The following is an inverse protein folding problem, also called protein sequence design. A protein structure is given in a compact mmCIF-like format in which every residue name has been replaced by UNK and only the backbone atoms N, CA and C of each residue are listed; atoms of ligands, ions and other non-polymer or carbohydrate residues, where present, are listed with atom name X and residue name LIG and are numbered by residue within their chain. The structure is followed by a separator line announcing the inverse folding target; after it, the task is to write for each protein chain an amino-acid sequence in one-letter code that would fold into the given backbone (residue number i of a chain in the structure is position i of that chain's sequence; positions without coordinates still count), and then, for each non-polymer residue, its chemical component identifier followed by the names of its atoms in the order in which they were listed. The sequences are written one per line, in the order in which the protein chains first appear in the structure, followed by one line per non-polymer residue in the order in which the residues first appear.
data_IF_095849307601
#
_entry.id   IF_095849307601
#
_cell.length_a   1.000
_cell.length_b   1.000
_cell.length_c   1.000
_cell.angle_alpha   90.00
_cell.angle_beta   90.00
_cell.angle_gamma   90.00
#
_symmetry.space_group_name_H-M   'P 1'
#
loop_
_entity.id
_entity.type
_entity.pdbx_description
1 polymer ?
#
# COMPACT_ATOMS: atom_id res chain seq x y z
N UNK A 1 13.88 -9.86 60.14
CA UNK A 1 15.46 -9.52 59.74
C UNK A 1 15.95 -9.80 58.34
N UNK A 2 16.01 -8.70 57.36
CA UNK A 2 16.82 -8.64 56.21
C UNK A 2 17.18 -9.77 55.57
N UNK A 3 16.33 -9.95 54.43
CA UNK A 3 16.12 -9.40 53.17
C UNK A 3 17.67 -9.86 52.32
N UNK A 4 17.33 -10.22 51.25
CA UNK A 4 17.77 -11.31 50.10
C UNK A 4 18.66 -10.03 48.88
N UNK A 5 19.85 -10.54 48.91
CA UNK A 5 20.18 -9.98 47.66
C UNK A 5 19.74 -10.08 46.43
N UNK A 6 19.86 -8.55 45.92
CA UNK A 6 19.48 -8.31 44.65
C UNK A 6 20.47 -9.15 43.53
N UNK A 7 19.67 -9.22 42.76
CA UNK A 7 20.42 -9.74 41.49
C UNK A 7 20.26 -8.96 40.55
N UNK A 8 20.93 -8.04 40.12
CA UNK A 8 20.66 -6.83 38.82
C UNK A 8 20.86 -7.57 37.53
N UNK A 9 20.67 -8.15 36.06
CA UNK A 9 20.64 -8.69 35.21
C UNK A 9 22.14 -8.11 34.79
N UNK A 10 23.17 -8.74 34.19
CA UNK A 10 24.63 -8.04 33.60
C UNK A 10 24.17 -8.54 32.26
N UNK A 11 24.48 -7.23 31.00
CA UNK A 11 24.50 -7.83 30.05
C UNK A 11 25.31 -8.64 29.52
N UNK A 12 24.83 -10.10 28.60
CA UNK A 12 25.80 -10.94 28.18
C UNK A 12 26.73 -10.31 27.39
N UNK A 13 26.82 -9.54 26.38
CA UNK A 13 28.38 -9.01 25.46
C UNK A 13 29.40 -8.76 26.76
N UNK A 14 28.70 -7.48 27.33
CA UNK A 14 30.13 -6.71 28.26
C UNK A 14 29.86 -7.09 29.43
N UNK A 15 29.41 -7.69 30.55
CA UNK A 15 29.37 -8.19 31.57
C UNK A 15 29.87 -6.97 32.97
N UNK A 16 28.82 -5.58 31.73
CA UNK A 16 28.63 -4.35 33.06
C UNK A 16 27.18 -4.75 33.17
N UNK A 17 26.71 -3.50 34.95
CA UNK A 17 25.51 -3.89 35.19
C UNK A 17 24.60 -2.79 34.70
N UNK A 18 23.49 -2.73 34.25
CA UNK A 18 23.11 -1.77 33.45
C UNK A 18 22.68 -0.83 34.53
N UNK A 19 22.56 0.64 34.52
CA UNK A 19 22.24 1.60 35.29
C UNK A 19 21.03 2.51 34.64
N UNK A 20 19.96 2.58 35.43
CA UNK A 20 19.00 3.31 35.17
C UNK A 20 19.49 4.83 35.01
N UNK A 21 19.22 5.44 34.39
CA UNK A 21 19.33 7.30 34.10
C UNK A 21 17.99 7.74 34.38
N UNK A 22 18.09 8.81 35.13
CA UNK A 22 16.63 9.41 35.53
C UNK A 22 17.09 11.21 35.17
N UNK A 23 15.91 11.53 34.11
CA UNK A 23 15.30 12.63 34.47
C UNK A 23 15.37 13.90 33.01
N UNK A 24 14.18 13.74 32.99
CA UNK A 24 13.28 14.88 31.84
C UNK A 24 11.63 14.36 32.20
N UNK A 25 11.11 15.45 33.17
CA UNK A 25 9.86 15.38 33.42
C UNK A 25 8.87 15.77 32.21
N UNK A 26 8.28 14.20 31.95
CA UNK A 26 6.61 14.14 30.79
C UNK A 26 5.90 14.56 31.54
N UNK A 27 5.23 16.36 31.39
CA UNK A 27 4.26 16.72 31.49
C UNK A 27 2.96 15.17 31.09
N UNK A 28 2.51 14.55 31.43
CA UNK A 28 1.49 13.58 31.08
C UNK A 28 -0.17 14.48 31.16
N UNK A 29 -0.14 14.82 30.25
CA UNK A 29 -1.06 15.23 29.33
C UNK A 29 -1.92 13.39 29.33
N UNK A 30 -2.74 13.95 30.23
CA UNK A 30 -3.74 12.43 30.74
C UNK A 30 -3.87 11.65 29.60
N UNK A 31 -4.11 10.03 29.54
CA UNK A 31 -3.86 9.34 28.47
C UNK A 31 -5.71 9.86 28.05
N UNK A 32 -6.21 10.32 28.72
CA UNK A 32 -8.15 11.17 28.05
C UNK A 32 -7.50 12.23 27.08
N UNK A 33 -6.36 13.10 27.38
CA UNK A 33 -6.30 14.09 27.00
C UNK A 33 -5.55 13.61 25.33
N UNK A 34 -4.62 12.82 25.35
CA UNK A 34 -3.96 12.03 24.57
C UNK A 34 -5.20 11.26 23.85
N UNK A 35 -5.84 10.71 24.10
CA UNK A 35 -7.07 9.95 23.41
C UNK A 35 -7.93 11.43 22.63
N UNK A 36 -8.43 12.58 23.68
CA UNK A 36 -8.75 13.65 22.96
C UNK A 36 -8.35 14.01 21.33
N UNK A 37 -7.10 14.16 22.13
CA UNK A 37 -5.78 15.08 20.96
C UNK A 37 -5.97 14.54 19.43
N UNK A 38 -5.42 12.86 19.82
CA UNK A 38 -5.26 11.67 18.62
C UNK A 38 -6.71 11.41 18.17
N UNK A 39 -8.15 11.94 18.45
CA UNK A 39 -9.53 11.78 18.08
C UNK A 39 -9.53 13.05 17.00
N UNK A 40 -9.09 13.66 16.85
CA UNK A 40 -9.11 14.85 15.73
C UNK A 40 -8.43 15.02 14.86
N UNK A 41 -7.51 13.99 14.37
CA UNK A 41 -6.49 13.54 13.46
C UNK A 41 -5.72 13.13 13.00
N UNK A 42 -6.25 11.74 12.78
CA UNK A 42 -6.24 9.87 13.09
C UNK A 42 -7.12 9.58 12.55
N UNK A 43 -7.75 9.48 11.45
CA UNK A 43 -8.69 9.19 11.31
C UNK A 43 -8.72 7.71 11.10
N UNK A 44 -9.25 6.32 11.97
CA UNK A 44 -9.20 5.25 11.88
C UNK A 44 -9.08 4.60 10.89
N UNK A 45 -8.56 3.60 9.70
CA UNK A 45 -9.17 2.62 8.84
C UNK A 45 -10.40 1.95 9.26
N UNK A 46 -11.37 2.03 9.18
CA UNK A 46 -12.32 0.56 9.97
C UNK A 46 -13.29 0.50 8.22
N UNK A 47 -13.36 -1.13 8.58
CA UNK A 47 -13.52 -1.81 7.72
C UNK A 47 -15.77 -1.56 8.52
N UNK A 48 -16.50 -1.18 7.77
CA UNK A 48 -17.70 -0.84 8.08
C UNK A 48 -18.53 -1.94 7.47
N UNK A 49 -18.24 -2.54 6.82
CA UNK A 49 -19.14 -3.98 6.59
C UNK A 49 -18.21 -4.66 5.42
N UNK A 50 -18.59 -5.80 4.72
CA UNK A 50 -17.75 -6.82 4.13
C UNK A 50 -19.51 -7.16 3.34
N UNK A 51 -19.78 -6.76 2.17
CA UNK A 51 -20.99 -6.74 1.47
C UNK A 51 -20.81 -8.11 0.29
N UNK A 52 -21.47 -8.89 0.43
CA UNK A 52 -21.91 -10.04 -0.62
C UNK A 52 -22.15 -11.42 0.29
N UNK A 53 -22.35 -12.54 0.04
CA UNK A 53 -21.23 -12.69 -1.59
C UNK A 53 -22.20 -12.81 -2.69
N UNK A 54 -21.74 -12.12 -3.97
CA UNK A 54 -21.81 -12.18 -5.14
C UNK A 54 -21.98 -13.28 -6.05
N UNK A 55 -22.84 -13.02 -7.13
CA UNK A 55 -22.90 -14.43 -8.27
C UNK A 55 -21.46 -13.94 -9.16
N UNK A 56 -20.68 -14.92 -9.44
CA UNK A 56 -19.29 -14.72 -10.03
C UNK A 56 -20.19 -14.04 -11.50
N UNK A 57 -21.18 -13.79 -11.78
CA UNK A 57 -21.85 -13.58 -13.20
C UNK A 57 -22.00 -12.30 -13.35
N UNK A 58 -22.18 -11.55 -11.73
CA UNK A 58 -22.36 -9.66 -11.52
C UNK A 58 -20.52 -9.46 -11.40
N UNK A 59 -20.27 -8.57 -12.65
CA UNK A 59 -19.44 -7.11 -12.37
C UNK A 59 -19.68 -6.44 -11.08
N UNK A 60 -18.25 -5.33 -10.65
CA UNK A 60 -18.06 -4.96 -10.02
C UNK A 60 -19.08 -3.95 -10.07
N UNK A 61 -19.16 -3.04 -11.27
CA UNK A 61 -19.87 -2.10 -11.31
C UNK A 61 -21.27 -2.64 -11.19
N UNK A 62 -21.72 -3.57 -11.52
CA UNK A 62 -23.11 -3.77 -11.32
C UNK A 62 -23.45 -4.34 -9.75
N UNK A 63 -22.69 -4.94 -9.21
CA UNK A 63 -22.47 -5.28 -7.76
C UNK A 63 -23.05 -4.01 -6.60
N UNK A 64 -22.00 -3.19 -7.15
CA UNK A 64 -21.94 -1.70 -6.83
C UNK A 64 -23.38 -0.82 -7.22
N UNK A 65 -23.84 -0.74 -8.35
CA UNK A 65 -25.10 -0.28 -8.06
C UNK A 65 -26.30 -0.58 -7.59
N UNK A 66 -25.99 -2.10 -7.08
CA UNK A 66 -26.86 -2.96 -6.67
C UNK A 66 -27.14 -2.56 -4.99
N UNK A 67 -25.90 -2.38 -4.20
CA UNK A 67 -25.31 -1.97 -3.24
C UNK A 67 -26.06 -0.63 -2.86
N UNK A 68 -25.90 0.29 -3.90
CA UNK A 68 -25.71 1.99 -3.61
C UNK A 68 -27.53 2.18 -3.35
N UNK A 69 -28.17 1.26 -4.38
CA UNK A 69 -29.61 1.61 -4.47
C UNK A 69 -30.27 0.78 -3.40
N UNK A 70 -29.59 -0.02 -2.66
CA UNK A 70 -30.29 -0.45 -1.22
C UNK A 70 -30.74 0.41 -0.76
N UNK A 71 -31.81 0.27 -0.42
CA UNK A 71 -32.59 1.40 0.97
C UNK A 71 -32.12 1.27 1.75
N UNK A 72 -32.03 -0.37 2.80
CA UNK A 72 -31.70 -0.66 3.51
C UNK A 72 -29.94 -0.82 3.67
N UNK A 73 -29.58 -0.46 2.95
CA UNK A 73 -28.18 -0.65 2.49
C UNK A 73 -27.15 0.45 3.06
N UNK A 74 -25.98 0.35 2.79
CA UNK A 74 -24.74 1.26 3.01
C UNK A 74 -25.14 2.57 2.88
N UNK A 75 -26.04 3.01 1.88
CA UNK A 75 -26.45 4.31 1.74
C UNK A 75 -27.07 5.15 2.50
N UNK A 76 -27.92 4.24 3.63
CA UNK A 76 -28.11 5.13 4.66
C UNK A 76 -26.42 5.77 5.82
N UNK A 77 -25.47 5.43 5.79
CA UNK A 77 -24.29 5.62 6.25
C UNK A 77 -23.41 6.76 5.45
N UNK A 78 -24.54 7.12 3.82
CA UNK A 78 -23.12 8.18 3.02
C UNK A 78 -24.22 9.46 2.94
N UNK A 79 -23.30 10.39 2.66
CA UNK A 79 -23.72 11.31 2.55
C UNK A 79 -23.26 12.50 1.04
N UNK A 80 -24.07 13.18 0.32
CA UNK A 80 -23.69 13.99 -0.54
C UNK A 80 -22.56 14.48 -0.51
N UNK A 81 -21.54 14.25 -1.13
CA UNK A 81 -20.18 15.07 -1.34
C UNK A 81 -19.13 14.14 -0.94
N UNK A 82 -19.65 12.82 -0.35
CA UNK A 82 -19.01 11.45 0.24
C UNK A 82 -18.02 11.09 -0.86
N UNK A 83 -16.71 10.86 -0.47
CA UNK A 83 -15.53 10.07 -1.75
C UNK A 83 -15.08 8.96 -1.50
N UNK A 84 -16.01 8.40 -2.95
CA UNK A 84 -15.53 6.63 -3.02
C UNK A 84 -14.39 6.70 -4.01
N UNK A 85 -13.63 5.98 -3.22
CA UNK A 85 -12.06 5.63 -4.03
C UNK A 85 -12.30 4.30 -4.14
N UNK A 86 -11.73 4.33 -5.74
CA UNK A 86 -12.46 2.72 -6.21
C UNK A 86 -11.22 2.20 -7.47
N UNK A 87 -11.29 1.05 -7.76
CA UNK A 87 -10.52 0.50 -9.29
C UNK A 87 -10.84 1.02 -10.01
N UNK A 88 -10.35 0.70 -11.23
CA UNK A 88 -10.74 0.72 -12.71
C UNK A 88 -11.88 -0.20 -13.25
N UNK A 89 -12.16 -1.05 -12.32
CA UNK A 89 -13.38 -1.64 -12.48
C UNK A 89 -14.37 -1.30 -12.57
N UNK A 90 -14.51 -0.03 -11.95
CA UNK A 90 -15.62 0.33 -11.47
C UNK A 90 -16.27 1.95 -12.27
N UNK A 91 -15.38 1.96 -13.47
CA UNK A 91 -15.67 2.64 -14.37
C UNK A 91 -17.27 2.84 -14.65
N UNK A 92 -18.31 1.36 -14.98
CA UNK A 92 -19.43 2.18 -15.36
C UNK A 92 -20.18 2.21 -14.55
N UNK A 93 -19.89 2.39 -13.27
CA UNK A 93 -21.14 2.98 -12.03
C UNK A 93 -20.27 4.56 -11.72
N UNK A 94 -19.48 4.95 -12.01
CA UNK A 94 -18.82 6.38 -12.07
C UNK A 94 -20.26 7.37 -11.80
N UNK A 95 -20.76 7.06 -13.27
CA UNK A 95 -21.80 8.02 -13.37
C UNK A 95 -23.08 8.07 -12.34
N UNK A 96 -23.40 6.93 -12.11
CA UNK A 96 -24.12 6.51 -11.39
C UNK A 96 -24.10 7.26 -9.98
N UNK A 97 -22.74 6.71 -8.99
CA UNK A 97 -22.39 7.70 -7.95
C UNK A 97 -22.60 9.35 -8.03
N UNK A 98 -21.99 9.71 -9.19
CA UNK A 98 -22.03 11.06 -9.23
C UNK A 98 -23.36 11.75 -9.20
N UNK A 99 -24.57 11.23 -10.33
CA UNK A 99 -26.06 10.99 -10.10
C UNK A 99 -26.38 11.12 -8.56
N UNK A 100 -26.01 10.48 -7.73
CA UNK A 100 -26.68 10.49 -6.32
C UNK A 100 -25.33 11.36 -5.43
N UNK A 101 -24.93 12.03 -6.24
CA UNK A 101 -23.83 13.02 -5.27
C UNK A 101 -22.89 13.15 -4.81
N UNK A 102 -22.42 11.93 -5.26
CA UNK A 102 -21.15 11.27 -4.41
C UNK A 102 -19.89 11.96 -5.15
N UNK A 103 -18.43 11.68 -4.74
CA UNK A 103 -17.71 12.35 -5.54
C UNK A 103 -16.57 10.78 -5.95
N UNK A 104 -16.32 10.46 -7.23
CA UNK A 104 -15.59 9.08 -7.41
C UNK A 104 -14.41 9.83 -7.80
N UNK A 105 -13.00 9.19 -6.79
CA UNK A 105 -11.86 8.93 -7.07
C UNK A 105 -11.42 7.43 -7.99
N UNK A 106 -11.12 7.35 -9.30
CA UNK A 106 -10.42 6.34 -9.61
C UNK A 106 -8.75 6.41 -10.18
N UNK A 107 -8.06 5.35 -10.78
CA UNK A 107 -6.83 5.71 -11.68
C UNK A 107 -7.50 6.00 -12.90
N UNK A 108 -6.89 6.86 -13.64
CA UNK A 108 -7.03 7.02 -15.02
C UNK A 108 -7.08 6.10 -16.11
N UNK A 109 -7.77 6.24 -17.02
CA UNK A 109 -7.66 5.39 -17.92
C UNK A 109 -6.69 5.62 -19.13
N UNK A 110 -5.96 5.26 -20.13
CA UNK A 110 -5.12 5.29 -20.97
C UNK A 110 -5.83 5.62 -22.31
N UNK A 111 -7.20 5.39 -22.16
CA UNK A 111 -7.78 5.22 -23.48
C UNK A 111 -6.82 4.23 -24.75
N UNK A 112 -6.86 4.44 -25.77
CA UNK A 112 -5.93 4.45 -27.00
C UNK A 112 -4.71 4.44 -26.66
N UNK A 113 -3.90 5.63 -26.04
CA UNK A 113 -3.14 5.94 -25.89
C UNK A 113 -1.90 4.89 -25.22
N UNK A 114 -0.48 4.79 -25.65
CA UNK A 114 0.53 3.98 -24.99
C UNK A 114 0.45 4.41 -24.08
N UNK A 115 0.14 5.39 -22.94
CA UNK A 115 0.54 5.92 -21.85
C UNK A 115 0.17 7.23 -20.95
N UNK A 116 -0.36 7.34 -19.84
CA UNK A 116 -0.73 8.19 -19.22
C UNK A 116 0.00 9.73 -19.64
N UNK A 117 -0.75 11.13 -19.08
CA UNK A 117 0.02 11.92 -18.69
C UNK A 117 0.87 12.07 -17.43
N UNK A 118 1.86 13.27 -17.45
CA UNK A 118 2.06 13.09 -16.40
C UNK A 118 1.59 13.12 -15.37
N UNK A 119 0.19 14.58 -15.49
CA UNK A 119 -0.89 14.85 -14.14
C UNK A 119 -1.75 13.57 -13.93
N UNK A 120 -2.37 13.14 -15.11
CA UNK A 120 -2.84 11.71 -15.09
C UNK A 120 -2.39 10.40 -14.00
N UNK A 121 -0.92 10.45 -14.23
CA UNK A 121 -0.45 9.32 -13.83
C UNK A 121 -0.07 9.81 -12.15
N UNK A 122 0.17 11.07 -11.95
CA UNK A 122 0.15 11.67 -10.54
C UNK A 122 -1.29 11.79 -9.96
N UNK A 123 -2.32 11.84 -10.53
CA UNK A 123 -3.42 12.12 -9.84
C UNK A 123 -3.79 10.21 -9.71
N UNK A 124 -3.99 9.08 -10.78
CA UNK A 124 -3.86 7.72 -10.26
C UNK A 124 -2.60 7.71 -8.93
N UNK A 125 -1.90 7.80 -9.17
CA UNK A 125 -1.01 7.41 -8.11
C UNK A 125 -1.21 7.90 -6.83
N UNK A 126 -2.01 9.13 -6.51
CA UNK A 126 -3.00 9.77 -5.12
C UNK A 126 -4.01 8.61 -4.86
N UNK A 127 -4.74 8.09 -5.76
CA UNK A 127 -6.01 7.33 -5.55
C UNK A 127 -5.07 6.08 -5.48
N UNK A 128 -4.10 5.43 -6.32
CA UNK A 128 -3.48 3.91 -5.87
C UNK A 128 -3.05 3.74 -4.19
N UNK A 129 -2.51 5.40 -3.57
CA UNK A 129 -1.81 5.20 -2.20
C UNK A 129 -3.22 5.14 -1.33
N UNK A 130 -4.05 5.38 -1.55
CA UNK A 130 -5.24 5.54 -0.60
C UNK A 130 -5.65 4.03 -0.89
N UNK A 131 -6.00 3.43 -1.89
CA UNK A 131 -6.40 2.27 -2.09
C UNK A 131 -5.09 1.30 -1.58
N UNK A 132 -4.31 1.44 -1.32
CA UNK A 132 -3.32 -0.01 -0.48
C UNK A 132 -3.56 0.51 0.48
N UNK A 133 -4.36 1.02 1.07
CA UNK A 133 -4.95 0.35 2.76
C UNK A 133 -5.84 -0.70 2.72
N UNK A 134 -6.59 -0.56 1.81
CA UNK A 134 -7.92 -1.52 1.63
C UNK A 134 -7.31 -3.23 0.97
N UNK A 135 -6.18 -2.83 0.24
CA UNK A 135 -5.40 -4.01 -0.16
C UNK A 135 -4.63 -4.70 1.15
N UNK A 136 -3.97 -3.52 1.79
CA UNK A 136 -3.26 -3.99 2.95
C UNK A 136 -4.21 -4.97 3.85
N UNK A 137 -5.32 -4.03 4.34
CA UNK A 137 -6.70 -4.90 5.17
C UNK A 137 -6.87 -6.03 5.02
N UNK A 138 -7.73 -6.20 3.50
CA UNK A 138 -7.64 -7.45 3.40
C UNK A 138 -6.55 -8.52 2.95
N UNK A 139 -5.24 -8.28 2.90
CA UNK A 139 -4.09 -9.24 3.24
C UNK A 139 -3.76 -9.33 4.48
N UNK A 140 -4.20 -9.03 5.57
CA UNK A 140 -4.40 -8.97 6.90
C UNK A 140 -5.55 -9.30 7.25
N UNK A 141 -6.87 -9.64 6.83
CA UNK A 141 -7.80 -10.31 7.35
C UNK A 141 -7.38 -11.78 6.67
N UNK A 142 -7.02 -11.68 5.34
CA UNK A 142 -6.76 -13.38 4.66
C UNK A 142 -5.57 -14.32 5.39
N UNK A 143 -4.38 -13.63 6.00
CA UNK A 143 -3.44 -14.22 6.44
C UNK A 143 -4.08 -14.59 8.00
N UNK A 144 -4.48 -13.76 8.60
CA UNK A 144 -4.61 -13.89 10.59
C UNK A 144 -5.96 -14.97 10.38
N UNK A 145 -6.62 -14.93 9.08
CA UNK A 145 -7.71 -15.62 9.24
C UNK A 145 -8.05 -16.73 8.55
N UNK A 146 -7.09 -17.90 8.28
CA UNK A 146 -6.95 -18.76 7.45
C UNK A 146 -7.84 -19.60 6.72
N UNK A 147 -9.13 -19.40 7.48
CA UNK A 147 -10.53 -20.06 7.46
C UNK A 147 -10.97 -18.80 5.63
N UNK A 148 -10.84 -17.46 5.67
CA UNK A 148 -11.22 -17.00 4.78
C UNK A 148 -10.40 -16.80 3.71
N UNK A 149 -9.27 -17.34 3.31
CA UNK A 149 -8.23 -17.51 2.49
C UNK A 149 -7.96 -18.65 1.91
N UNK A 150 -8.76 -20.18 2.67
CA UNK A 150 -9.22 -21.14 2.22
C UNK A 150 -10.17 -21.16 1.18
N UNK A 151 -10.51 -22.61 0.35
CA UNK A 151 -12.01 -22.93 0.18
C UNK A 151 -12.85 -23.18 0.94
N UNK A 152 -13.92 -22.45 0.50
CA UNK A 152 -15.45 -22.73 1.17
C UNK A 152 -15.95 -23.84 0.45
N UNK A 153 -16.24 -24.79 1.43
CA UNK A 153 -17.50 -25.80 1.21
C UNK A 153 -19.10 -25.67 0.77
N UNK A 154 -19.91 -25.61 -0.25
CA UNK A 154 -20.98 -24.73 -0.89
C UNK A 154 -21.83 -24.85 0.07
N UNK A 155 -21.74 -25.63 1.44
CA UNK A 155 -22.51 -26.09 2.68
C UNK A 155 -22.86 -24.57 3.50
N UNK A 156 -21.11 -23.82 4.03
CA UNK A 156 -20.84 -22.64 4.59
C UNK A 156 -21.03 -21.40 3.66
N UNK A 157 -21.53 -21.38 1.93
CA UNK A 157 -22.06 -20.03 1.55
C UNK A 157 -23.21 -19.19 2.49
N UNK A 158 -24.12 -20.05 2.93
CA UNK A 158 -25.28 -18.76 3.55
C UNK A 158 -24.18 -17.98 5.42
N UNK A 159 -23.16 -18.68 5.28
CA UNK A 159 -22.47 -18.36 6.89
C UNK A 159 -21.19 -17.52 6.44
N UNK A 160 -20.87 -17.46 5.22
CA UNK A 160 -19.88 -17.01 4.80
C UNK A 160 -19.69 -15.38 4.96
N UNK A 161 -20.62 -14.39 4.57
CA UNK A 161 -20.67 -13.12 4.99
C UNK A 161 -20.27 -12.56 6.55
N UNK A 162 -21.09 -13.65 7.60
CA UNK A 162 -20.89 -13.45 8.98
C UNK A 162 -19.62 -13.58 9.33
N UNK A 163 -19.01 -15.04 8.74
CA UNK A 163 -17.30 -14.90 8.94
C UNK A 163 -16.54 -13.71 8.51
N UNK A 164 -16.76 -13.35 7.15
CA UNK A 164 -15.97 -12.08 7.20
C UNK A 164 -16.41 -10.97 8.19
N UNK A 165 -17.66 -10.71 8.27
CA UNK A 165 -18.21 -9.33 9.13
C UNK A 165 -17.56 -9.67 10.60
N UNK A 166 -17.65 -10.95 11.32
CA UNK A 166 -16.68 -11.33 12.18
C UNK A 166 -15.35 -10.95 12.46
N UNK A 167 -14.75 -11.47 11.08
CA UNK A 167 -12.93 -11.41 11.47
C UNK A 167 -13.02 -9.71 11.30
N UNK A 168 -13.72 -9.39 10.42
CA UNK A 168 -13.08 -7.85 10.30
C UNK A 168 -13.41 -6.65 11.17
N UNK A 169 -14.40 -6.92 12.19
CA UNK A 169 -15.30 -6.56 13.96
C UNK A 169 -13.54 -6.95 14.74
N UNK A 170 -13.34 -8.47 14.56
CA UNK A 170 -12.39 -8.47 15.40
C UNK A 170 -10.77 -7.57 14.72
N UNK A 171 -11.04 -7.51 13.39
CA UNK A 171 -9.79 -6.67 12.99
C UNK A 171 -9.95 -5.33 13.28
N UNK A 172 -10.96 -4.52 13.30
CA UNK A 172 -11.22 -3.46 13.70
C UNK A 172 -10.45 -3.05 15.36
N UNK A 173 -11.28 -4.33 16.36
CA UNK A 173 -10.47 -4.12 17.43
C UNK A 173 -9.13 -4.41 18.22
N UNK A 174 -8.71 -5.70 17.63
CA UNK A 174 -7.25 -5.71 18.26
C UNK A 174 -6.25 -5.58 17.36
N UNK A 175 -6.37 -5.41 15.82
CA UNK A 175 -5.58 -5.10 15.33
C UNK A 175 -4.53 -4.18 15.46
N UNK A 176 -3.12 -4.00 15.23
CA UNK A 176 -2.56 -2.48 15.18
C UNK A 176 -3.22 -1.97 13.57
N UNK A 177 -3.12 -0.43 13.86
CA UNK A 177 -3.23 0.37 12.91
C UNK A 177 -2.74 0.59 12.40
N UNK A 178 -3.13 0.72 10.53
CA UNK A 178 -1.96 1.10 10.03
C UNK A 178 -1.27 2.25 9.85
N UNK A 179 -0.03 2.32 10.25
CA UNK A 179 1.09 3.39 10.55
C UNK A 179 1.73 3.13 8.81
N UNK A 180 1.96 3.54 8.13
CA UNK A 180 3.16 3.62 7.13
C UNK A 180 3.75 5.28 7.33
N UNK A 181 5.01 4.82 7.31
CA UNK A 181 5.71 5.98 6.75
C UNK A 181 5.72 7.49 8.03
N UNK A 182 5.46 6.86 9.16
CA UNK A 182 4.90 7.70 10.11
C UNK A 182 6.17 8.88 10.44
N UNK A 183 7.91 7.82 10.25
CA UNK A 183 8.78 9.04 10.01
C UNK A 183 9.08 9.64 9.56
N UNK A 184 8.51 10.01 7.53
CA UNK A 184 8.78 10.55 6.62
C UNK A 184 7.20 10.82 6.16
N UNK A 185 6.37 11.15 7.27
CA UNK A 185 5.09 11.48 6.73
C UNK A 185 5.08 13.36 5.80
N UNK A 186 5.74 13.62 6.41
CA UNK A 186 6.25 15.27 6.21
C UNK A 186 6.68 15.40 4.58
N UNK A 187 8.04 14.77 4.76
CA UNK A 187 8.71 14.67 3.56
C UNK A 187 8.19 14.61 2.65
N UNK A 188 7.61 13.44 2.43
CA UNK A 188 6.56 12.61 1.57
C UNK A 188 5.88 13.42 1.21
N UNK A 189 4.63 13.92 2.40
CA UNK A 189 4.00 14.57 1.39
C UNK A 189 4.28 15.90 0.97
N UNK A 190 4.78 16.81 1.36
CA UNK A 190 5.70 17.75 0.28
C UNK A 190 6.59 17.71 -0.82
N UNK A 191 7.02 16.51 -0.41
CA UNK A 191 7.48 15.90 -2.05
C UNK A 191 6.61 15.90 -2.88
N UNK A 192 5.19 15.14 -2.48
CA UNK A 192 4.25 14.81 -3.65
C UNK A 192 3.47 16.42 -3.92
N UNK A 193 3.68 17.15 -2.69
CA UNK A 193 2.82 18.41 -3.25
C UNK A 193 3.51 19.52 -4.35
N UNK A 194 5.15 19.27 -4.38
CA UNK A 194 5.94 19.85 -4.93
C UNK A 194 6.29 19.18 -6.68
N UNK A 195 5.95 18.17 -6.54
CA UNK A 195 6.08 17.03 -7.78
C UNK A 195 5.06 17.31 -8.78
N UNK A 196 3.25 17.61 -8.04
CA UNK A 196 2.29 16.74 -8.70
C UNK A 196 2.15 17.30 -10.11
N UNK A 197 2.05 18.69 -9.59
CA UNK A 197 2.02 19.89 -10.84
C UNK A 197 3.70 19.83 -12.52
N UNK A 198 4.66 19.18 -11.84
CA UNK A 198 5.62 19.08 -12.64
C UNK A 198 5.57 17.83 -13.61
N UNK A 199 5.58 18.30 -15.15
CA UNK A 199 5.34 17.61 -16.63
C UNK A 199 6.66 16.54 -16.59
N UNK A 200 6.91 15.13 -16.60
CA UNK A 200 8.18 14.67 -16.44
C UNK A 200 8.30 14.38 -18.21
N UNK A 201 9.67 14.99 -18.36
CA UNK A 201 10.21 16.10 -20.22
C UNK A 201 11.33 14.86 -20.32
N UNK A 202 11.80 13.70 -19.01
CA UNK A 202 12.72 13.52 -19.06
C UNK A 202 13.50 12.63 -20.23
N UNK A 203 11.98 11.74 -20.45
CA UNK A 203 11.95 11.18 -21.72
C UNK A 203 12.42 11.67 -23.27
N UNK A 204 12.18 13.33 -23.27
CA UNK A 204 12.65 13.84 -24.28
C UNK A 204 13.73 14.85 -24.21
N UNK A 205 13.93 15.31 -22.85
CA UNK A 205 15.03 15.82 -23.01
C UNK A 205 16.52 14.82 -23.05
N UNK A 206 16.66 13.66 -22.99
CA UNK A 206 17.64 12.58 -22.77
C UNK A 206 17.93 11.86 -24.41
N UNK A 207 17.57 12.52 -25.45
CA UNK A 207 18.02 11.77 -26.94
C UNK A 207 19.58 12.15 -27.16
N UNK A 208 19.83 13.26 -26.26
CA UNK A 208 21.48 13.55 -26.19
C UNK A 208 22.21 12.42 -25.13
N UNK A 209 23.12 12.35 -25.48
CA UNK A 209 24.27 11.69 -24.27
C UNK A 209 24.52 12.26 -23.02
N UNK A 210 24.26 12.62 -21.98
CA UNK A 210 24.54 12.44 -20.84
C UNK A 210 25.12 11.62 -20.06
N UNK A 211 26.11 11.72 -19.38
CA UNK A 211 26.71 10.78 -18.52
C UNK A 211 26.42 10.20 -16.91
N UNK A 212 25.46 10.64 -16.64
CA UNK A 212 24.54 11.13 -15.00
C UNK A 212 23.31 10.21 -15.49
N UNK A 213 22.67 9.64 -16.63
CA UNK A 213 21.82 8.79 -16.78
C UNK A 213 21.84 7.82 -17.19
N UNK A 214 20.88 6.68 -16.27
CA UNK A 214 21.14 5.28 -16.45
C UNK A 214 20.02 4.98 -17.25
N UNK A 215 20.05 4.16 -18.73
CA UNK A 215 19.05 3.61 -19.31
C UNK A 215 19.35 2.39 -19.60
N UNK A 216 17.89 1.93 -19.15
CA UNK A 216 17.77 0.61 -19.15
C UNK A 216 16.45 -0.31 -19.91
N UNK A 217 16.86 -1.08 -20.33
CA UNK A 217 15.60 -2.00 -21.06
C UNK A 217 15.26 -3.11 -19.96
N UNK A 218 13.63 -3.13 -20.10
CA UNK A 218 12.47 -4.27 -18.62
C UNK A 218 12.23 -4.93 -19.64
N UNK A 219 11.98 -6.32 -19.64
CA UNK A 219 11.30 -6.68 -20.47
C UNK A 219 9.63 -7.25 -19.57
N UNK A 220 8.46 -7.00 -20.45
CA UNK A 220 6.86 -7.57 -19.85
C UNK A 220 7.16 -8.62 -19.36
N UNK A 221 6.73 -8.50 -18.39
CA UNK A 221 6.69 -9.63 -17.63
C UNK A 221 5.04 -11.00 -18.41
N UNK A 222 4.08 -9.96 -18.90
CA UNK A 222 2.63 -10.27 -19.64
C UNK A 222 2.95 -10.51 -21.12
N UNK A 223 3.96 -9.67 -21.83
CA UNK A 223 4.00 -9.82 -23.04
C UNK A 223 5.84 -9.75 -23.57
N UNK A 224 5.90 -11.49 -24.32
CA UNK A 224 7.24 -11.90 -24.54
C UNK A 224 8.11 -10.80 -25.13
N UNK A 225 6.87 -10.02 -26.28
CA UNK A 225 7.68 -9.41 -27.29
C UNK A 225 7.64 -8.20 -26.76
N UNK A 226 7.22 -7.56 -25.58
CA UNK A 226 7.17 -5.99 -25.30
C UNK A 226 8.52 -5.39 -24.12
N UNK A 227 9.16 -4.74 -24.64
CA UNK A 227 10.39 -4.13 -23.72
C UNK A 227 9.70 -2.93 -23.23
N UNK A 228 10.19 -1.95 -22.22
CA UNK A 228 10.30 -0.98 -21.52
C UNK A 228 11.49 -0.56 -21.57
N UNK A 229 11.42 0.74 -22.23
CA UNK A 229 12.79 1.72 -21.61
C UNK A 229 12.62 2.28 -20.60
N UNK A 230 13.91 2.33 -19.49
CA UNK A 230 13.61 3.23 -18.62
C UNK A 230 14.96 4.44 -18.46
N UNK A 231 14.71 5.68 -17.96
CA UNK A 231 15.41 6.25 -18.12
C UNK A 231 15.65 6.84 -16.24
N UNK A 232 16.78 6.77 -15.67
CA UNK A 232 17.14 7.32 -14.58
C UNK A 232 18.18 8.41 -14.52
N UNK A 233 17.70 9.39 -13.73
CA UNK A 233 19.08 10.69 -13.86
C UNK A 233 19.20 10.82 -12.00
N UNK A 234 20.52 10.55 -11.84
CA UNK A 234 21.14 10.33 -10.77
C UNK A 234 21.82 11.50 -10.75
N UNK A 235 22.61 12.07 -8.80
CA UNK A 235 23.47 12.48 -8.58
C UNK A 235 24.76 11.67 -8.40
N UNK A 236 26.07 10.95 -8.71
CA UNK A 236 26.63 10.33 -8.57
C UNK A 236 26.85 10.60 -6.54
N UNK A 237 27.78 9.78 -6.06
CA UNK A 237 28.30 9.44 -4.94
C UNK A 237 26.99 10.62 -3.69
N UNK A 238 25.84 9.80 -4.13
CA UNK A 238 25.22 10.18 -3.11
C UNK A 238 24.53 9.04 -2.34
N UNK A 239 23.94 9.14 -1.39
CA UNK A 239 23.38 8.03 -0.27
C UNK A 239 22.55 8.31 -0.03
N UNK A 240 21.60 7.26 -0.42
CA UNK A 240 19.93 7.58 0.03
C UNK A 240 19.18 7.82 -1.51
N UNK A 241 17.77 8.30 -0.76
CA UNK A 241 16.62 8.85 -2.04
C UNK A 241 16.87 9.63 -2.65
N UNK A 242 17.77 10.80 -1.94
CA UNK A 242 17.81 12.06 -2.76
C UNK A 242 19.02 12.04 -3.58
N UNK A 243 19.88 10.77 -4.07
CA UNK A 243 20.37 10.34 -5.26
C UNK A 243 19.19 9.97 -6.75
N UNK A 244 18.66 10.03 -6.34
CA UNK A 244 17.69 9.95 -7.52
C UNK A 244 16.87 10.93 -7.78
N UNK A 245 17.33 11.71 -8.96
CA UNK A 245 16.84 13.03 -8.95
C UNK A 245 15.25 13.03 -10.18
N UNK A 246 15.42 12.50 -11.25
CA UNK A 246 14.39 11.94 -12.08
C UNK A 246 14.50 10.90 -13.05
N UNK A 247 13.07 10.17 -12.70
CA UNK A 247 12.98 8.89 -14.00
C UNK A 247 11.78 8.96 -14.65
N UNK A 248 11.68 8.18 -15.71
CA UNK A 248 10.91 7.79 -16.62
C UNK A 248 10.63 6.54 -17.30
N UNK A 249 9.60 6.29 -17.59
CA UNK A 249 9.43 4.44 -18.10
C UNK A 249 8.35 4.51 -19.17
N UNK A 250 8.61 3.93 -20.12
CA UNK A 250 7.58 3.98 -21.57
C UNK A 250 6.40 2.92 -21.00
N UNK A 251 6.03 2.91 -19.99
CA UNK A 251 5.12 1.86 -19.14
C UNK A 251 3.93 2.86 -19.04
N UNK A 252 2.57 2.29 -19.29
CA UNK A 252 1.54 3.15 -18.57
C UNK A 252 1.42 4.34 -17.79
N UNK A 253 2.12 3.78 -16.82
CA UNK A 253 2.44 4.93 -15.61
C UNK A 253 3.62 4.74 -15.60
N UNK A 254 4.28 5.70 -16.13
CA UNK A 254 5.57 5.60 -16.43
C UNK A 254 6.44 7.05 -16.70
N UNK A 255 5.72 8.08 -16.77
CA UNK A 255 5.73 9.68 -16.53
C UNK A 255 4.95 9.76 -15.16
N UNK A 256 4.40 9.49 -14.43
CA UNK A 256 4.64 9.81 -12.84
C UNK A 256 5.84 10.37 -12.39
N UNK A 257 5.82 11.64 -11.75
CA UNK A 257 6.81 12.07 -10.75
C UNK A 257 6.56 11.96 -9.38
N UNK A 258 5.63 11.50 -8.97
CA UNK A 258 5.28 11.32 -7.49
C UNK A 258 5.18 9.58 -7.37
N UNK A 259 6.25 8.95 -6.78
CA UNK A 259 6.71 7.68 -6.65
C UNK A 259 6.82 7.21 -7.79
N UNK A 260 7.79 5.66 -8.52
CA UNK A 260 8.01 4.92 -9.71
C UNK A 260 7.05 3.84 -9.81
N UNK A 261 7.13 3.71 -10.93
CA UNK A 261 6.48 2.14 -11.54
C UNK A 261 7.42 0.98 -10.99
N UNK A 262 6.64 -0.28 -11.39
CA UNK A 262 7.77 -1.37 -10.58
C UNK A 262 8.73 -1.49 -11.90
N UNK A 263 8.74 -0.96 -12.64
CA UNK A 263 10.20 -0.95 -13.78
C UNK A 263 11.32 -0.76 -13.15
N UNK A 264 11.20 1.07 -12.91
CA UNK A 264 11.90 1.76 -12.49
C UNK A 264 12.66 1.21 -11.17
N UNK A 265 11.27 1.32 -10.23
CA UNK A 265 12.14 0.16 -8.57
C UNK A 265 12.62 -0.28 -8.58
N UNK A 266 12.03 -1.79 -9.53
CA UNK A 266 13.05 -3.13 -10.10
C UNK A 266 14.87 -2.81 -10.40
N UNK A 267 15.23 -1.57 -11.44
CA UNK A 267 16.27 -0.86 -11.31
C UNK A 267 17.12 -0.35 -10.18
N UNK A 268 16.57 0.40 -9.64
CA UNK A 268 16.87 0.98 -8.60
C UNK A 268 17.24 -0.10 -7.33
N UNK A 269 16.53 -0.86 -7.11
CA UNK A 269 16.64 -1.80 -6.08
C UNK A 269 17.93 -2.80 -6.32
N UNK A 270 17.84 -3.19 -7.73
CA UNK A 270 18.86 -4.05 -8.06
C UNK A 270 20.17 -3.26 -7.92
N UNK A 271 20.47 -2.15 -8.75
CA UNK A 271 21.43 -1.45 -8.77
C UNK A 271 22.00 -0.95 -7.36
N UNK A 272 21.04 -0.69 -6.45
CA UNK A 272 21.59 -0.30 -5.41
C UNK A 272 21.62 -1.27 -4.19
N UNK A 273 20.69 -2.24 -4.12
CA UNK A 273 21.18 -3.09 -3.24
C UNK A 273 21.28 -4.86 -3.55
N UNK A 274 20.07 -5.21 -4.38
CA UNK A 274 20.49 -6.96 -5.01
C UNK A 274 21.37 -7.32 -5.35
N UNK A 275 21.85 -6.49 -6.13
CA UNK A 275 23.36 -7.16 -6.95
C UNK A 275 24.20 -7.43 -5.95
N UNK A 276 24.34 -7.11 -4.66
CA UNK A 276 25.44 -6.86 -4.09
C UNK A 276 25.00 -8.41 -2.91
N UNK A 277 23.52 -8.75 -2.78
CA UNK A 277 23.14 -9.91 -2.30
C UNK A 277 23.82 -11.19 -2.87
N UNK A 278 24.15 -12.11 -1.61
CA UNK A 278 24.48 -13.97 -2.20
C UNK A 278 23.64 -14.41 -2.82
N UNK A 279 22.07 -13.97 -2.77
CA UNK A 279 20.97 -14.28 -3.64
C UNK A 279 19.73 -13.25 -4.11
N UNK A 280 19.76 -12.97 -4.91
CA UNK A 280 18.35 -12.44 -5.21
C UNK A 280 17.12 -13.04 -5.03
N UNK A 281 16.81 -12.56 -3.26
CA UNK A 281 15.65 -12.85 -2.96
C UNK A 281 14.02 -12.66 -3.68
N UNK A 282 13.53 -13.56 -3.84
CA UNK A 282 11.87 -12.94 -5.09
C UNK A 282 11.17 -12.61 -4.39
N UNK A 283 10.36 -11.25 -4.91
CA UNK A 283 9.80 -10.03 -4.45
C UNK A 283 8.61 -10.38 -2.84
N UNK A 284 7.96 -11.66 -3.24
CA UNK A 284 6.88 -12.22 -2.56
C UNK A 284 8.05 -12.73 -1.45
N UNK A 285 9.18 -13.34 -0.97
CA UNK A 285 9.94 -13.65 0.16
C UNK A 285 10.00 -12.96 0.86
N UNK A 286 10.53 -11.97 0.42
CA UNK A 286 10.94 -10.38 1.29
C UNK A 286 9.26 -9.65 2.13
N UNK A 287 8.74 -10.21 1.23
CA UNK A 287 6.73 -9.47 1.68
C UNK A 287 6.75 -10.22 2.89
N UNK A 288 6.75 -11.62 2.22
CA UNK A 288 6.39 -12.56 3.31
C UNK A 288 7.78 -12.54 4.88
N UNK A 289 8.42 -11.93 4.94
CA UNK A 289 9.18 -11.75 6.07
C UNK A 289 8.84 -10.55 6.88
N UNK A 290 8.68 -9.34 6.14
CA UNK A 290 7.85 -8.86 6.97
C UNK A 290 6.33 -9.18 7.82
N UNK A 291 5.99 -9.73 7.16
CA UNK A 291 4.42 -10.60 8.45
C UNK A 291 5.11 -11.80 9.21
N UNK A 292 6.37 -12.02 8.74
CA UNK A 292 6.81 -12.83 9.73
C UNK A 292 7.19 -12.52 11.56
N UNK A 293 6.42 -11.60 12.15
CA UNK A 293 6.85 -11.03 13.46
C UNK A 293 6.58 -11.51 14.94
N UNK A 294 4.94 -12.90 13.51
CA UNK A 294 4.79 -13.57 14.66
C UNK A 294 5.13 -15.16 14.07
N UNK A 295 5.44 -15.80 15.19
CA UNK A 295 6.36 -17.21 14.39
C UNK A 295 4.90 -17.88 14.33
N UNK A 296 4.89 -18.15 12.39
CA UNK A 296 3.73 -18.76 12.05
C UNK A 296 4.72 -19.44 10.95
N UNK A 297 4.58 -21.31 11.45
CA UNK A 297 5.91 -22.13 10.98
C UNK A 297 4.90 -22.04 9.36
N UNK A 298 4.68 -21.68 8.43
CA UNK A 298 4.58 -22.01 7.14
C UNK A 298 5.39 -23.26 6.55
N UNK A 299 4.19 -24.64 6.44
CA UNK A 299 4.73 -25.30 5.08
C UNK A 299 4.28 -24.90 3.74
N UNK A 300 5.13 -25.05 2.76
CA UNK A 300 4.75 -24.48 1.33
C UNK A 300 4.97 -26.01 0.55
N UNK A 301 3.39 -25.98 0.38
CA UNK A 301 3.19 -27.14 -0.66
C UNK A 301 3.22 -25.99 -1.47
N UNK A 302 3.88 -27.08 -2.71
CA UNK A 302 4.37 -26.48 -4.01
C UNK A 302 3.77 -26.37 -4.70
N UNK A 303 3.14 -25.31 -5.46
CA UNK A 303 2.75 -24.72 -6.82
C UNK A 303 1.11 -25.35 -7.41
N UNK A 304 0.73 -24.15 -7.49
CA UNK A 304 -0.74 -24.23 -8.99
C UNK A 304 -0.88 -22.78 -8.96
N UNK A 305 0.41 -22.18 -9.62
CA UNK A 305 -0.64 -21.00 -10.43
C UNK A 305 -1.18 -21.65 -11.40
N UNK A 306 -2.64 -21.90 -11.53
CA UNK A 306 -3.51 -21.60 -12.66
C UNK A 306 -4.59 -20.64 -12.52
N UNK A 307 -4.55 -20.10 -13.13
CA UNK A 307 -5.82 -18.45 -14.01
C UNK A 307 -6.14 -17.69 -12.52
#
# INVERSE_FOLDING_TARGET
MSTSKNNNPKCCICSKFIKKVPGVPKHIKSDEDAAEFSTIFDCPIIVVDMLGPYYANLNDAAIMKEIIDSPDGICNLLEPGDVFVVDRGFRDVQAHLEDKGYQVLMPALKGKRNQLMTTESNASRYVTKIRWVVEAVHGMLKQKYHLLDQKFDNKMLPRVGSFYRIASFLHNQYNKRLSSDAEYFDEIVEMMESRNNTDNTLAEEFVKDQTNVLKAQVQSRHIGRKVYRCFIEYKPDTIGWSGILRYCCECANGLRTIGCCSHVAAIIFYLAHARYLAKIPRPAEILNSLFNKDNITTVIDEDSEED
#
